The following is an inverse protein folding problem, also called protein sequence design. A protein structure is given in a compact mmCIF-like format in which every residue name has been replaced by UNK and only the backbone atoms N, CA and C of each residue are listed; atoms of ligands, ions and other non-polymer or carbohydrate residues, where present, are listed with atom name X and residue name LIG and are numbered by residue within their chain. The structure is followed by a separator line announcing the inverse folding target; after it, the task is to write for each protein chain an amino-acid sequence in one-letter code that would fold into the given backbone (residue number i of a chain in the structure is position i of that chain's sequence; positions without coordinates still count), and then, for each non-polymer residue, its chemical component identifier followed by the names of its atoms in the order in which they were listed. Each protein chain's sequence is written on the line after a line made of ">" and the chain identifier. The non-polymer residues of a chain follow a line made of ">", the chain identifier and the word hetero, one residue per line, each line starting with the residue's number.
data_IF_357014160388
#
_entry.id   IF_357014160388
#
_cell.length_a   1.000
_cell.length_b   1.000
_cell.length_c   1.000
_cell.angle_alpha   90.00
_cell.angle_beta   90.00
_cell.angle_gamma   90.00
#
_symmetry.space_group_name_H-M   'P 1'
#
loop_
_entity.id
_entity.type
_entity.pdbx_description
1 polymer ?
#
# COMPACT_ATOMS: atom_id res chain seq x y z
N UNK A 1 20.92 14.82 7.36
CA UNK A 1 21.24 14.40 5.88
C UNK A 1 22.57 14.88 5.96
N UNK A 2 22.31 16.25 7.01
CA UNK A 2 24.03 16.70 6.90
C UNK A 2 24.91 15.84 7.68
N UNK A 3 24.56 15.35 8.74
CA UNK A 3 25.48 14.43 9.71
C UNK A 3 25.80 12.87 9.21
N UNK A 4 25.02 12.99 8.58
CA UNK A 4 25.17 11.01 6.92
C UNK A 4 26.28 11.76 6.08
N UNK A 5 26.27 12.92 4.93
CA UNK A 5 27.15 13.22 4.35
C UNK A 5 28.44 14.05 4.78
N UNK A 6 28.65 14.14 6.23
CA UNK A 6 30.41 14.25 6.70
C UNK A 6 31.12 12.46 6.59
N UNK A 7 29.91 11.93 6.84
CA UNK A 7 30.44 10.30 6.75
C UNK A 7 30.49 9.56 6.41
N UNK A 8 31.08 9.80 4.54
CA UNK A 8 30.26 8.72 3.48
C UNK A 8 31.04 7.33 3.74
N UNK A 9 31.66 7.03 4.69
CA UNK A 9 32.20 5.37 5.35
C UNK A 9 30.82 4.93 5.95
N UNK A 10 30.02 5.62 6.41
CA UNK A 10 29.27 4.99 7.51
C UNK A 10 27.70 4.54 6.67
N UNK A 11 27.37 3.21 6.46
CA UNK A 11 25.75 2.94 6.15
C UNK A 11 24.61 3.24 6.96
N UNK A 12 24.27 4.39 6.05
CA UNK A 12 23.11 4.98 6.60
C UNK A 12 21.59 4.66 5.83
N UNK A 13 20.80 3.41 6.31
CA UNK A 13 19.92 2.89 5.39
C UNK A 13 18.60 2.38 6.37
N UNK A 14 17.27 2.97 5.52
CA UNK A 14 16.27 2.32 6.22
C UNK A 14 15.89 1.00 5.84
N UNK A 15 15.20 0.40 6.62
CA UNK A 15 15.12 -1.02 6.94
C UNK A 15 13.45 -1.22 6.80
N UNK A 16 13.54 -1.36 5.36
CA UNK A 16 12.03 -1.69 4.81
C UNK A 16 12.34 -3.64 4.80
N UNK A 17 12.10 -3.88 5.56
CA UNK A 17 12.12 -5.09 5.85
C UNK A 17 11.33 -6.26 5.26
N UNK A 18 10.13 -5.75 5.22
CA UNK A 18 9.18 -6.28 4.00
C UNK A 18 9.18 -6.68 2.79
N UNK A 19 10.19 -6.01 2.11
CA UNK A 19 10.96 -5.66 0.87
C UNK A 19 11.71 -7.75 1.12
N UNK A 20 12.00 -8.39 2.08
CA UNK A 20 12.50 -9.30 2.24
C UNK A 20 11.50 -10.69 2.46
N UNK A 21 10.22 -10.29 2.57
CA UNK A 21 9.53 -11.46 3.44
C UNK A 21 9.19 -11.97 1.50
N UNK A 22 9.32 -13.40 1.30
CA UNK A 22 9.38 -14.24 0.41
C UNK A 22 8.19 -14.14 -0.72
N UNK A 23 6.87 -14.07 -0.04
CA UNK A 23 5.96 -13.43 -0.48
C UNK A 23 5.91 -12.34 -1.63
N UNK A 24 6.72 -11.14 -1.25
CA UNK A 24 6.21 -9.89 -1.98
C UNK A 24 7.43 -10.14 -2.55
N UNK A 25 8.48 -10.60 -2.23
CA UNK A 25 9.64 -11.15 -3.44
C UNK A 25 8.69 -11.80 -4.69
N UNK A 26 8.26 -12.71 -4.34
CA UNK A 26 7.43 -13.43 -5.15
C UNK A 26 6.54 -12.68 -6.22
N UNK A 27 5.33 -11.62 -5.67
CA UNK A 27 4.87 -11.08 -6.27
C UNK A 27 6.01 -9.64 -7.25
N UNK A 28 6.72 -9.33 -6.61
CA UNK A 28 7.68 -8.63 -7.65
C UNK A 28 8.08 -9.43 -8.43
N UNK A 29 8.74 -10.54 -8.43
CA UNK A 29 9.61 -11.30 -9.81
C UNK A 29 8.09 -11.83 -10.75
N UNK A 30 7.20 -11.65 -10.39
CA UNK A 30 5.56 -11.71 -11.71
C UNK A 30 5.30 -10.89 -11.97
N UNK A 31 5.41 -9.44 -11.63
CA UNK A 31 5.03 -8.18 -11.82
C UNK A 31 6.49 -7.49 -12.75
N UNK A 32 7.30 -7.91 -12.67
CA UNK A 32 8.42 -7.67 -13.37
C UNK A 32 8.69 -8.53 -14.69
N UNK A 33 8.34 -9.93 -14.38
CA UNK A 33 8.49 -10.62 -15.69
C UNK A 33 6.71 -10.34 -16.24
N UNK A 34 5.95 -9.10 -16.45
CA UNK A 34 5.33 -8.79 -16.97
C UNK A 34 3.94 -9.87 -17.16
N UNK A 35 3.77 -10.49 -16.08
CA UNK A 35 2.98 -11.94 -16.15
C UNK A 35 1.61 -11.14 -16.20
N UNK A 36 0.79 -10.10 -15.40
CA UNK A 36 -0.23 -9.77 -15.25
C UNK A 36 -0.62 -8.54 -16.75
N UNK A 37 0.70 -7.94 -17.50
CA UNK A 37 0.76 -6.72 -18.45
C UNK A 37 1.07 -5.54 -17.33
N UNK A 38 0.26 -4.38 -18.26
CA UNK A 38 1.07 -3.14 -17.55
C UNK A 38 -0.08 -3.09 -16.66
N UNK A 39 0.30 -2.07 -15.53
CA UNK A 39 -0.62 -1.64 -14.03
C UNK A 39 -1.69 -0.96 -15.10
N UNK A 40 -2.75 -1.60 -14.80
CA UNK A 40 -4.29 -0.74 -14.96
C UNK A 40 -4.76 0.16 -13.44
N UNK A 41 -4.54 -0.81 -12.47
CA UNK A 41 -5.36 -0.07 -11.26
C UNK A 41 -4.95 -1.33 -9.85
N UNK A 42 -3.97 -0.45 -8.93
CA UNK A 42 -3.95 -0.78 -7.72
C UNK A 42 -5.11 -0.74 -6.85
N UNK A 43 -5.43 -1.28 -5.48
CA UNK A 43 -6.04 -1.47 -4.45
C UNK A 43 -5.71 -1.81 -3.33
N UNK A 44 -5.07 -1.40 -2.07
CA UNK A 44 -5.19 -1.88 -0.81
C UNK A 44 -5.88 -0.92 0.23
N UNK A 45 -6.55 -2.06 0.88
CA UNK A 45 -7.42 -2.22 2.09
C UNK A 45 -7.00 -2.70 3.43
N UNK A 46 -5.95 -1.47 4.02
CA UNK A 46 -5.23 -2.15 5.20
C UNK A 46 -5.54 -1.30 6.31
N UNK A 47 -7.14 -2.19 7.28
CA UNK A 47 -7.25 -1.59 8.89
C UNK A 47 -7.22 -2.23 9.85
N UNK A 48 -6.12 -3.77 9.65
CA UNK A 48 -5.77 -4.83 10.38
C UNK A 48 -5.18 -3.67 11.80
N UNK A 49 -4.99 -3.00 11.61
CA UNK A 49 -4.34 -2.15 13.16
C UNK A 49 -4.30 -1.12 14.11
N UNK A 50 -5.78 -2.33 14.51
CA UNK A 50 -6.30 -1.77 15.48
C UNK A 50 -5.39 -1.11 16.83
N UNK A 51 -6.14 -0.09 17.13
CA UNK A 51 -5.36 0.42 18.56
C UNK A 51 -6.30 1.19 19.38
N UNK A 52 -6.26 1.00 20.66
CA UNK A 52 -6.92 1.07 21.55
C UNK A 52 -6.45 2.17 22.17
N UNK A 53 -7.57 3.05 22.60
CA UNK A 53 -7.03 4.87 23.65
C UNK A 53 -5.51 4.14 24.61
N UNK A 54 -5.65 3.00 25.09
CA UNK A 54 -4.96 2.42 26.48
C UNK A 54 -3.57 2.48 25.77
N UNK A 55 -3.39 2.07 24.12
CA UNK A 55 -2.36 1.83 23.01
C UNK A 55 -1.36 3.28 23.00
N UNK A 56 -2.26 4.09 22.97
CA UNK A 56 -1.79 5.86 23.10
C UNK A 56 -1.34 6.35 23.70
N UNK A 57 -2.10 6.18 25.03
CA UNK A 57 -1.84 6.75 26.72
C UNK A 57 -0.54 5.89 27.17
N UNK A 58 0.04 4.70 26.67
CA UNK A 58 0.75 4.14 27.19
C UNK A 58 3.01 4.82 27.09
N UNK A 59 2.35 5.92 26.37
CA UNK A 59 3.74 6.70 25.89
C UNK A 59 3.51 8.28 25.49
N UNK A 60 3.85 9.40 26.10
CA UNK A 60 3.82 10.47 26.15
C UNK A 60 4.19 11.13 24.53
N UNK A 61 4.82 10.21 24.22
CA UNK A 61 5.58 10.75 22.50
C UNK A 61 4.27 10.38 21.07
N UNK A 62 3.89 8.87 21.44
CA UNK A 62 2.55 8.01 20.39
C UNK A 62 1.96 9.09 19.99
N UNK A 63 1.21 9.07 19.13
CA UNK A 63 0.43 9.45 18.01
C UNK A 63 0.32 11.19 18.74
N UNK A 64 1.74 11.84 18.49
CA UNK A 64 1.89 13.57 18.85
C UNK A 64 2.48 13.69 17.61
N UNK A 65 2.21 14.88 17.40
CA UNK A 65 3.37 15.60 15.85
C UNK A 65 5.37 15.76 16.69
N UNK A 66 4.84 16.61 17.73
CA UNK A 66 6.05 16.57 18.65
C UNK A 66 7.04 15.00 18.63
N UNK A 67 6.12 14.35 19.05
CA UNK A 67 7.35 12.66 19.21
C UNK A 67 7.45 11.73 17.93
N UNK A 68 6.15 11.29 17.41
CA UNK A 68 6.14 10.42 16.30
C UNK A 68 6.24 11.04 15.22
N UNK A 69 5.96 12.41 14.97
CA UNK A 69 6.15 13.49 13.62
C UNK A 69 4.84 12.59 12.55
N UNK A 70 3.73 11.78 13.31
CA UNK A 70 2.58 12.11 12.31
C UNK A 70 1.69 10.96 13.31
N UNK A 71 0.83 10.27 12.28
CA UNK A 71 -0.12 8.72 12.79
C UNK A 71 0.11 7.27 12.02
N UNK A 72 -1.16 7.09 11.59
CA UNK A 72 -1.01 5.86 10.67
C UNK A 72 -0.18 5.41 9.83
N UNK A 73 0.01 6.71 9.24
CA UNK A 73 0.89 6.83 7.80
C UNK A 73 2.16 6.62 8.14
N UNK A 74 2.96 7.33 9.28
CA UNK A 74 4.21 7.55 9.59
C UNK A 74 4.44 5.88 10.66
N UNK A 75 3.31 5.65 11.67
CA UNK A 75 3.57 4.37 12.59
C UNK A 75 3.16 2.99 12.09
N UNK A 76 2.57 3.01 11.64
CA UNK A 76 1.30 1.64 11.31
C UNK A 76 2.20 1.53 9.77
N UNK A 77 1.81 2.53 9.12
CA UNK A 77 2.22 1.72 6.88
C UNK A 77 2.97 2.19 6.52
N UNK A 78 4.05 2.77 7.34
CA UNK A 78 5.60 3.06 6.20
C UNK A 78 5.79 2.22 5.43
N UNK A 79 5.88 0.72 5.91
CA UNK A 79 6.03 -0.65 5.44
C UNK A 79 5.36 -0.96 4.21
N UNK A 80 4.13 -0.78 4.22
CA UNK A 80 2.85 -0.47 2.95
C UNK A 80 2.94 0.15 2.10
N UNK A 81 3.20 1.23 2.39
CA UNK A 81 3.83 2.13 1.67
C UNK A 81 4.96 2.35 0.54
N UNK A 82 5.78 1.80 1.62
CA UNK A 82 7.12 1.57 0.75
C UNK A 82 7.16 0.17 -0.26
N UNK A 83 6.37 -0.82 0.27
CA UNK A 83 5.41 -1.60 -0.78
C UNK A 83 4.58 -1.51 -2.00
N UNK A 84 3.80 -0.62 -1.64
CA UNK A 84 3.02 -0.03 -3.14
C UNK A 84 4.04 0.10 -3.94
N UNK A 85 5.30 1.44 -3.43
CA UNK A 85 6.02 2.24 -4.21
C UNK A 85 6.76 0.97 -5.20
N UNK A 86 7.44 0.09 -4.33
CA UNK A 86 8.03 -1.00 -4.99
C UNK A 86 7.46 -1.99 -5.99
N UNK A 87 6.32 -2.52 -5.65
CA UNK A 87 5.59 -2.76 -6.36
C UNK A 87 4.82 -2.25 -7.45
N UNK A 88 4.44 -1.15 -7.39
CA UNK A 88 3.64 -0.63 -8.47
C UNK A 88 4.20 1.00 -9.11
N UNK A 89 5.60 1.04 -8.49
CA UNK A 89 5.98 2.18 -8.50
C UNK A 89 5.40 3.57 -8.10
N UNK A 90 6.16 4.64 -8.72
CA UNK A 90 5.53 6.35 -7.54
C UNK A 90 4.37 6.97 -8.54
N UNK A 91 3.83 7.27 -8.28
CA UNK A 91 2.22 8.17 -8.58
C UNK A 91 2.62 9.83 -8.68
N UNK A 92 2.10 9.88 -10.09
CA UNK A 92 1.96 11.26 -10.43
C UNK A 92 1.45 12.21 -9.55
N UNK A 93 0.72 11.53 -9.41
CA UNK A 93 -0.63 12.26 -8.28
C UNK A 93 -1.37 11.79 -7.23
N UNK A 94 -1.29 12.16 -6.17
CA UNK A 94 -1.77 11.74 -4.92
C UNK A 94 -2.99 12.93 -4.18
N UNK A 95 -4.21 12.50 -4.27
CA UNK A 95 -4.78 12.98 -3.50
C UNK A 95 -5.19 12.10 -1.78
N UNK A 96 -5.69 12.70 -0.60
CA UNK A 96 -5.84 12.12 0.12
C UNK A 96 -6.73 12.63 1.37
N UNK A 97 -7.93 12.15 1.62
CA UNK A 97 -8.67 12.73 2.89
C UNK A 97 -8.36 12.25 4.41
N UNK A 98 -7.88 12.99 4.83
CA UNK A 98 -7.32 12.05 6.82
C UNK A 98 -8.02 12.55 7.65
N UNK A 99 -8.40 11.90 8.25
CA UNK A 99 -9.44 11.70 9.65
C UNK A 99 -8.11 12.46 10.83
N UNK A 100 -8.05 12.74 11.69
CA UNK A 100 -7.17 12.84 12.93
C UNK A 100 -8.24 13.06 14.24
N UNK A 101 -7.72 12.37 14.92
CA UNK A 101 -8.61 11.30 16.51
C UNK A 101 -9.95 11.57 16.19
N UNK A 102 -10.33 10.98 14.81
CA UNK A 102 -11.38 10.71 14.93
C UNK A 102 -12.56 9.81 15.71
N UNK A 103 -11.81 8.35 16.34
CA UNK A 103 -11.70 7.59 17.48
C UNK A 103 -11.65 7.26 18.36
N UNK A 104 -10.54 8.35 18.43
CA UNK A 104 -9.33 8.16 19.62
C UNK A 104 -8.85 9.57 20.09
N UNK A 105 -8.48 10.15 21.43
CA UNK A 105 -7.76 11.17 21.69
C UNK A 105 -6.56 11.35 21.62
N UNK A 106 -6.17 11.46 20.46
CA UNK A 106 -4.76 11.55 19.84
C UNK A 106 -5.16 13.15 18.71
N UNK A 107 -3.81 13.30 18.09
CA UNK A 107 -3.86 14.85 17.48
C UNK A 107 -3.46 14.43 16.10
N UNK A 108 -3.13 13.11 15.54
CA UNK A 108 -1.99 12.93 14.27
C UNK A 108 -3.61 11.79 13.75
N UNK A 109 -3.03 11.71 12.36
CA UNK A 109 -4.41 10.89 11.92
C UNK A 109 -4.68 9.47 11.74
N UNK A 110 -5.45 9.64 12.35
CA UNK A 110 -5.86 7.74 12.17
C UNK A 110 -6.80 6.84 11.58
N UNK A 111 -7.29 7.75 10.29
CA UNK A 111 -8.19 7.58 9.34
C UNK A 111 -7.88 7.90 7.86
N UNK A 112 -7.77 7.24 6.77
CA UNK A 112 -6.85 8.15 5.77
C UNK A 112 -7.36 6.64 4.34
N UNK A 113 -7.84 7.71 3.68
CA UNK A 113 -8.39 7.13 2.36
C UNK A 113 -7.79 7.78 1.37
N UNK A 114 -6.82 7.69 0.28
CA UNK A 114 -5.65 8.36 -0.84
C UNK A 114 -6.23 7.65 -1.96
N UNK A 115 -6.03 8.41 -3.11
CA UNK A 115 -6.26 8.48 -4.19
C UNK A 115 -4.75 8.67 -5.03
N UNK A 116 -4.43 7.57 -5.90
CA UNK A 116 -3.38 7.94 -6.67
C UNK A 116 -3.75 7.85 -8.22
N UNK A 117 -2.54 8.44 -9.07
CA UNK A 117 -2.81 8.63 -10.71
C UNK A 117 -1.33 8.35 -10.99
N UNK A 118 -0.94 6.97 -11.99
CA UNK A 118 -0.09 6.54 -12.59
C UNK A 118 0.53 7.38 -13.72
N UNK A 119 1.64 7.90 -14.38
CA UNK A 119 2.42 7.86 -15.67
C UNK A 119 1.56 7.62 -16.44
N UNK A 120 1.32 6.20 -16.73
CA UNK A 120 0.81 5.16 -17.22
C UNK A 120 -1.02 5.38 -17.25
N UNK A 121 -1.71 6.06 -16.85
CA UNK A 121 -2.87 6.12 -16.73
C UNK A 121 -3.32 5.00 -16.15
N UNK A 122 -2.82 4.25 -15.01
CA UNK A 122 -3.53 3.41 -14.45
C UNK A 122 -3.92 4.09 -12.81
N UNK A 123 -4.44 4.32 -11.87
CA UNK A 123 -5.20 4.73 -11.20
C UNK A 123 -4.79 3.68 -10.01
N UNK A 124 -5.29 3.76 -8.33
CA UNK A 124 -4.73 3.27 -7.46
C UNK A 124 -5.87 3.90 -6.05
N UNK A 125 -6.03 3.07 -5.00
CA UNK A 125 -6.46 3.58 -3.33
C UNK A 125 -5.79 2.88 -2.70
N UNK A 126 -5.70 3.85 -1.49
CA UNK A 126 -4.83 3.47 -0.12
C UNK A 126 -5.49 3.43 0.67
N UNK A 127 -6.22 2.65 1.62
CA UNK A 127 -7.32 2.37 2.74
C UNK A 127 -6.63 2.04 3.94
N UNK A 128 -6.41 3.47 5.02
CA UNK A 128 -6.01 2.32 6.15
C UNK A 128 -7.04 3.25 7.86
N UNK A 129 -6.98 2.52 8.53
CA UNK A 129 -6.93 3.26 9.75
C UNK A 129 -6.69 2.35 11.20
N UNK A 130 -6.79 3.01 12.33
CA UNK A 130 -6.24 2.61 13.31
C UNK A 130 -7.42 1.85 14.69
N UNK A 131 -8.76 1.91 13.57
CA UNK A 131 -10.36 2.18 14.95
C UNK A 131 -10.72 0.61 14.19
N UNK A 132 -10.68 0.14 13.02
CA UNK A 132 -11.35 -1.31 12.57
C UNK A 132 -10.97 -2.05 13.66
N UNK A 133 -12.05 -2.69 14.54
CA UNK A 133 -11.65 -3.98 15.43
C UNK A 133 -11.53 -5.07 14.80
N UNK A 134 -12.17 -5.03 13.66
CA UNK A 134 -12.35 -6.59 12.47
C UNK A 134 -11.12 -6.34 11.54
N UNK A 135 -11.02 -5.33 10.86
CA UNK A 135 -9.93 -4.97 10.27
C UNK A 135 -10.04 -5.46 9.08
N UNK A 136 -8.89 -5.33 7.92
CA UNK A 136 -8.67 -5.67 6.59
C UNK A 136 -7.69 -5.45 6.04
N UNK A 137 -6.67 -6.44 5.19
CA UNK A 137 -5.80 -6.59 4.81
C UNK A 137 -5.65 -7.38 3.34
N UNK A 138 -6.09 -6.28 2.38
CA UNK A 138 -6.16 -7.02 0.89
C UNK A 138 -5.83 -6.26 -0.13
N UNK A 139 -4.61 -6.20 -0.24
CA UNK A 139 -4.04 -5.58 -2.09
C UNK A 139 -4.23 -6.45 -3.51
N UNK A 140 -5.35 -5.74 -4.09
CA UNK A 140 -5.00 -6.18 -5.19
C UNK A 140 -4.29 -5.48 -6.56
N UNK A 141 -3.17 -5.97 -7.13
CA UNK A 141 -2.83 -5.46 -8.49
C UNK A 141 -3.41 -5.46 -9.78
N UNK A 142 -4.12 -5.05 -10.30
CA UNK A 142 -5.06 -5.44 -11.73
C UNK A 142 -4.07 -4.61 -12.65
N UNK A 143 -3.92 -5.83 -13.80
CA UNK A 143 -2.62 -5.69 -15.18
C UNK A 143 -3.86 -6.59 -16.51
N UNK A 144 -3.49 -5.54 -17.51
CA UNK A 144 -4.23 -5.85 -19.08
C UNK A 144 -4.20 -7.10 -19.07
N UNK A 145 -3.26 -8.02 -18.49
CA UNK A 145 -3.28 -9.40 -19.01
C UNK A 145 -4.46 -10.38 -17.19
N UNK A 146 -4.39 -9.83 -16.50
CA UNK A 146 -4.62 -10.36 -15.01
C UNK A 146 -4.66 -9.75 -13.84
N UNK A 147 -4.52 -10.27 -12.75
CA UNK A 147 -4.62 -9.83 -11.55
C UNK A 147 -4.32 -10.57 -10.49
N UNK A 148 -3.35 -9.66 -9.52
CA UNK A 148 -2.61 -10.64 -8.53
C UNK A 148 -3.33 -9.74 -6.93
N UNK A 149 -3.82 -11.08 -6.26
CA UNK A 149 -4.85 -10.80 -5.12
C UNK A 149 -3.86 -10.98 -3.93
N UNK A 150 -3.43 -10.26 -2.81
CA UNK A 150 -2.79 -10.45 -1.63
C UNK A 150 -3.85 -10.40 -0.53
N UNK A 151 -4.05 -11.26 0.56
CA UNK A 151 -5.05 -11.55 1.71
C UNK A 151 -4.42 -11.80 2.95
N UNK A 152 -4.19 -10.64 3.90
CA UNK A 152 -3.87 -11.02 4.87
C UNK A 152 -2.42 -10.89 5.14
N UNK A 153 -1.69 -10.14 4.10
CA UNK A 153 -0.71 -10.79 4.02
C UNK A 153 0.14 -12.22 3.91
N UNK A 154 -0.02 -13.09 4.02
CA UNK A 154 -0.28 -14.50 3.88
C UNK A 154 -0.34 -15.32 2.66
N UNK A 155 -1.81 -15.02 1.91
CA UNK A 155 -1.89 -15.48 0.74
C UNK A 155 -2.20 -14.86 -0.72
N UNK A 156 -1.61 -15.17 -1.82
CA UNK A 156 -1.42 -14.85 -2.94
C UNK A 156 -2.17 -15.62 -4.05
N UNK A 157 -3.14 -15.20 -4.71
CA UNK A 157 -3.84 -15.36 -5.92
C UNK A 157 -3.64 -14.93 -6.89
N UNK A 158 -2.97 -15.58 -8.18
CA UNK A 158 -2.24 -14.81 -9.48
C UNK A 158 -3.48 -15.79 -10.47
N UNK A 159 -4.43 -14.71 -11.31
CA UNK A 159 -5.41 -14.71 -12.02
C UNK A 159 -4.86 -14.40 -13.57
N UNK A 160 -4.80 -15.10 -13.83
CA UNK A 160 -4.42 -14.57 -15.73
C UNK A 160 -5.58 -14.77 -16.65
N UNK A 161 -5.27 -13.82 -17.54
CA UNK A 161 -6.50 -13.86 -18.85
C UNK A 161 -5.98 -15.00 -19.91
N UNK A 162 -6.61 -15.55 -20.07
CA UNK A 162 -5.78 -16.44 -21.83
C UNK A 162 -5.36 -15.42 -22.77
N UNK A 163 -6.07 -14.40 -23.01
CA UNK A 163 -5.60 -13.64 -23.93
C UNK A 163 -5.86 -11.96 -23.49
N UNK A 164 -4.84 -11.01 -23.28
CA UNK A 164 -5.29 -9.36 -23.47
C UNK A 164 -6.56 -8.71 -23.23
N UNK A 165 -7.02 -7.96 -22.18
CA UNK A 165 -8.06 -7.52 -22.50
C UNK A 165 -8.59 -6.49 -23.55
N UNK A 166 -7.32 -6.29 -24.49
CA UNK A 166 -8.15 -5.28 -25.72
C UNK A 166 -8.34 -6.46 -26.69
N UNK A 167 -7.64 -7.75 -26.75
CA UNK A 167 -8.42 -8.47 -27.81
C UNK A 167 -9.46 -8.95 -27.62
N UNK A 168 -9.72 -9.56 -25.95
CA UNK A 168 -11.29 -10.14 -25.80
C UNK A 168 -12.18 -8.96 -25.90
N UNK A 169 -11.71 -7.79 -25.73
CA UNK A 169 -13.02 -6.43 -26.25
C UNK A 169 -13.71 -6.25 -27.78
N UNK A 170 -12.58 -6.79 -28.53
CA UNK A 170 -12.93 -7.17 -29.98
C UNK A 170 -13.25 -8.16 -30.51
N UNK A 171 -13.12 -9.54 -29.69
CA UNK A 171 -13.84 -10.90 -29.79
C UNK A 171 -15.28 -11.16 -29.42
N UNK A 172 -15.84 -10.69 -27.81
CA UNK A 172 -16.28 -10.91 -27.32
C UNK A 172 -17.46 -10.22 -27.71
N UNK A 173 -18.74 -10.58 -27.99
CA UNK A 173 -19.82 -9.58 -28.04
C UNK A 173 -20.62 -9.65 -26.64
N UNK A 174 -21.13 -8.72 -26.29
CA UNK A 174 -22.05 -8.26 -24.94
C UNK A 174 -23.08 -9.40 -24.67
N UNK A 175 -23.41 -10.45 -25.28
CA UNK A 175 -24.63 -11.37 -25.04
C UNK A 175 -23.34 -12.35 -24.80
N UNK A 176 -22.03 -12.69 -24.57
CA UNK A 176 -21.08 -13.52 -24.20
C UNK A 176 -20.44 -13.62 -23.04
N UNK A 177 -20.74 -12.19 -22.00
CA UNK A 177 -20.48 -11.70 -21.30
C UNK A 177 -21.42 -12.18 -20.30
#
# INVERSE_FOLDING_TARGET
>A
NEEAEKHPDVKFAMMFNQRTNPLYQKVKEILDAGTIGNLRRVSWIITSWWRTQKYYDSSAWRATWAGEGGGVLVNQAPHQLDLLQWLCGMPSLMEAHLKYGSHRNITVEDDVTAYFEYPNGATGTFITCTHDALGTDRLEIHGDNGKIIITDSKSVVVKKMDKPEDVWNHELDFRQM
#
